data_IF_428277769624
#
_entry.id   IF_428277769624
#
_cell.length_a   1.000
_cell.length_b   1.000
_cell.length_c   1.000
_cell.angle_alpha   90.00
_cell.angle_beta   90.00
_cell.angle_gamma   90.00
#
_symmetry.space_group_name_H-M   'P 1'
#
loop_
_entity.id
_entity.type
_entity.pdbx_description
1 polymer ?
#
# COMPACT_ATOMS: atom_id res chain seq x y z
N UNK A 1 5.39 -3.30 17.20
CA UNK A 1 4.25 -4.19 16.67
C UNK A 1 3.87 -4.08 15.28
N UNK A 2 4.21 -5.05 14.11
CA UNK A 2 3.85 -5.07 12.89
C UNK A 2 2.75 -4.68 12.80
N UNK A 3 2.54 -4.00 11.68
CA UNK A 3 1.22 -3.54 10.89
C UNK A 3 0.22 -4.90 10.81
N UNK A 4 0.88 -6.24 10.11
CA UNK A 4 0.32 -6.84 10.17
C UNK A 4 0.15 -8.36 10.96
N UNK A 5 0.15 -7.89 11.97
CA UNK A 5 -0.55 -8.60 12.98
C UNK A 5 -2.13 -8.29 13.57
N UNK A 6 -2.56 -6.69 13.04
CA UNK A 6 -3.83 -6.08 13.49
C UNK A 6 -4.57 -5.80 12.25
N UNK A 7 -3.87 -6.50 11.18
CA UNK A 7 -4.21 -6.08 9.08
C UNK A 7 -3.97 -6.96 8.28
N UNK A 8 -5.10 -7.17 7.76
CA UNK A 8 -4.44 -7.72 6.35
C UNK A 8 -4.16 -6.56 4.96
N UNK A 9 -3.53 -6.82 3.82
CA UNK A 9 -3.83 -6.00 3.10
C UNK A 9 -3.89 -7.09 1.55
N UNK A 10 -4.15 -5.94 0.52
CA UNK A 10 -4.30 -6.70 -1.21
C UNK A 10 -3.49 -5.46 -2.01
N UNK A 11 -2.60 -5.84 -3.18
CA UNK A 11 -2.39 -5.31 -3.77
C UNK A 11 -3.08 -5.58 -5.17
N UNK A 12 -3.21 -4.51 -5.73
CA UNK A 12 -3.80 -4.69 -7.41
C UNK A 12 -2.88 -3.62 -8.37
N UNK A 13 -3.74 -3.91 -9.54
CA UNK A 13 -2.67 -3.10 -10.60
C UNK A 13 -3.91 -2.65 -11.62
N UNK A 14 -4.35 -0.99 -11.90
CA UNK A 14 -4.72 -1.14 -13.54
C UNK A 14 -4.22 0.06 -13.95
N UNK A 15 -3.80 -1.04 -14.76
CA UNK A 15 -2.84 -0.39 -16.22
C UNK A 15 -1.00 -0.03 -15.50
N UNK A 16 -0.97 1.29 -15.22
CA UNK A 16 0.09 1.75 -15.37
C UNK A 16 0.13 2.35 -13.50
N UNK A 17 -0.92 2.12 -13.18
CA UNK A 17 -1.37 2.58 -11.25
C UNK A 17 -1.13 1.32 -10.64
N UNK A 18 -0.69 1.13 -9.71
CA UNK A 18 -0.57 0.46 -8.28
C UNK A 18 -1.69 0.90 -7.42
N UNK A 19 -2.40 -0.18 -6.78
CA UNK A 19 -3.61 -0.27 -6.10
C UNK A 19 -3.42 -1.03 -4.72
N UNK A 20 -3.25 -0.25 -3.74
CA UNK A 20 -2.54 -1.11 -2.31
C UNK A 20 -4.00 -0.64 -1.33
N UNK A 21 -4.52 -1.99 -0.55
CA UNK A 21 -5.55 -1.74 0.15
C UNK A 21 -5.45 -2.34 1.66
N UNK A 22 -5.16 -1.45 2.72
CA UNK A 22 -5.27 -2.03 4.23
C UNK A 22 -5.92 -2.40 4.81
N UNK A 23 -6.64 -3.53 5.58
CA UNK A 23 -8.00 -3.58 6.41
C UNK A 23 -7.59 -4.03 7.77
N UNK A 24 -8.06 -2.96 8.38
CA UNK A 24 -7.56 -3.21 10.43
C UNK A 24 -9.12 -4.26 10.59
N UNK A 25 -8.61 -5.28 11.49
CA UNK A 25 -9.13 -6.74 12.18
C UNK A 25 -10.56 -5.66 13.29
N UNK A 26 -10.21 -4.59 13.89
CA UNK A 26 -10.52 -3.98 14.84
C UNK A 26 -10.73 -2.26 14.68
N UNK A 27 -11.87 -1.82 14.86
CA UNK A 27 -11.91 -0.18 14.82
C UNK A 27 -10.31 0.17 16.04
N UNK A 28 -9.88 -0.11 16.92
CA UNK A 28 -8.93 0.68 17.48
C UNK A 28 -7.20 -0.09 16.67
N UNK A 29 -7.07 -1.22 15.78
CA UNK A 29 -6.56 -1.57 14.71
C UNK A 29 -6.95 -0.34 13.99
N UNK A 30 -7.83 0.11 12.85
CA UNK A 30 -8.40 0.87 12.09
C UNK A 30 -7.67 2.49 12.56
N UNK A 31 -7.63 2.93 13.84
CA UNK A 31 -7.30 4.49 14.59
C UNK A 31 -5.35 3.76 14.37
N UNK A 32 -5.02 3.39 14.50
CA UNK A 32 -3.60 2.86 14.74
C UNK A 32 -2.86 2.86 13.38
N UNK A 33 -3.82 2.51 12.55
CA UNK A 33 -3.10 2.59 10.72
C UNK A 33 -3.69 3.70 10.19
N UNK A 34 -4.17 4.64 10.87
CA UNK A 34 -4.65 5.70 10.16
C UNK A 34 -3.33 6.65 10.34
N UNK A 35 -3.13 6.75 11.70
CA UNK A 35 -2.38 7.45 12.40
C UNK A 35 -0.63 6.68 12.14
N UNK A 36 -0.48 6.14 11.55
CA UNK A 36 0.69 5.30 10.90
C UNK A 36 0.76 5.24 9.27
N UNK A 37 0.01 5.03 8.87
CA UNK A 37 -0.04 4.88 7.32
C UNK A 37 -0.24 6.49 6.61
N UNK A 38 0.55 7.17 6.76
CA UNK A 38 0.29 8.04 5.93
C UNK A 38 0.92 8.20 4.79
N UNK A 39 0.37 9.35 4.33
CA UNK A 39 0.57 9.84 2.09
C UNK A 39 2.26 9.53 2.00
N UNK A 40 2.78 9.97 3.23
CA UNK A 40 4.49 10.47 2.89
C UNK A 40 5.09 9.63 3.29
N UNK A 41 4.62 8.88 4.50
CA UNK A 41 5.49 7.77 4.74
C UNK A 41 4.98 6.29 4.01
N UNK A 42 3.97 5.93 3.17
CA UNK A 42 3.79 5.20 2.07
C UNK A 42 4.64 5.62 0.84
N UNK A 43 4.64 7.06 0.58
CA UNK A 43 5.15 7.52 -0.85
C UNK A 43 6.87 6.90 -0.54
N UNK A 44 6.62 7.01 0.40
CA UNK A 44 8.77 6.96 1.05
C UNK A 44 8.96 6.10 0.75
N UNK A 45 8.09 4.87 1.23
CA UNK A 45 8.31 3.41 1.15
C UNK A 45 8.54 2.71 -0.45
N UNK A 46 7.44 3.51 -1.05
CA UNK A 46 7.47 3.59 -2.72
C UNK A 46 8.05 3.53 -3.54
N UNK A 47 8.48 4.69 -3.08
CA UNK A 47 9.92 5.01 -3.75
C UNK A 47 11.41 4.73 -4.16
N UNK A 48 11.28 4.14 -2.81
CA UNK A 48 12.53 2.75 -3.49
C UNK A 48 12.49 1.99 -4.28
N UNK A 49 10.88 1.69 -4.51
CA UNK A 49 10.68 0.29 -5.80
C UNK A 49 10.05 1.39 -6.99
N UNK A 50 9.37 2.11 -6.87
CA UNK A 50 8.40 2.75 -7.65
C UNK A 50 8.37 4.39 -7.42
N UNK A 51 9.02 5.42 -7.71
CA UNK A 51 8.46 6.79 -7.48
C UNK A 51 7.49 7.21 -8.35
N UNK A 52 6.42 7.60 -7.22
CA UNK A 52 5.00 7.58 -7.64
C UNK A 52 4.09 8.60 -6.74
N UNK A 53 3.48 9.51 -7.13
CA UNK A 53 2.38 10.20 -5.92
C UNK A 53 2.06 9.19 -5.51
N UNK A 54 1.37 9.51 -4.28
CA UNK A 54 0.79 8.42 -3.64
C UNK A 54 -0.92 9.66 -3.29
N UNK A 55 -1.95 8.84 -3.39
CA UNK A 55 -3.49 9.70 -2.75
C UNK A 55 -3.65 7.84 -1.65
N UNK A 56 -4.13 9.06 -0.53
CA UNK A 56 -4.56 7.95 0.50
C UNK A 56 -6.31 8.12 0.47
N UNK A 57 -7.20 7.14 0.80
CA UNK A 57 -8.62 7.01 0.74
C UNK A 57 -9.24 6.71 1.72
N UNK A 58 -9.61 6.77 2.92
CA UNK A 58 -9.97 6.27 4.00
C UNK A 58 -11.41 5.88 3.99
N UNK A 59 -11.71 4.60 4.29
CA UNK A 59 -13.00 3.90 4.29
C UNK A 59 -13.36 3.74 5.47
N UNK A 60 -13.69 4.19 6.65
CA UNK A 60 -13.91 3.95 8.15
C UNK A 60 -15.08 2.92 8.27
N UNK A 61 -16.00 2.88 7.79
CA UNK A 61 -17.21 1.77 7.12
C UNK A 61 -16.41 0.34 7.08
N UNK A 62 -15.30 0.11 6.44
CA UNK A 62 -14.35 -1.00 6.12
C UNK A 62 -13.20 -1.26 6.87
N UNK A 63 -13.23 -0.29 7.44
CA UNK A 63 -11.59 -0.28 8.63
C UNK A 63 -10.66 -0.34 7.35
N UNK A 64 -10.62 0.60 6.38
CA UNK A 64 -9.64 0.34 5.37
C UNK A 64 -8.84 1.13 4.71
N UNK A 65 -7.94 1.60 4.68
CA UNK A 65 -7.39 2.01 3.81
C UNK A 65 -5.98 1.86 2.70
N UNK A 66 -7.21 3.10 1.60
CA UNK A 66 -6.62 2.66 0.05
C UNK A 66 -5.39 3.55 -0.13
N UNK A 67 -4.40 3.24 -1.31
CA UNK A 67 -3.85 4.25 -1.37
C UNK A 67 -3.46 3.69 -3.44
N UNK A 68 -3.32 4.68 -3.70
CA UNK A 68 -3.76 4.84 -5.19
C UNK A 68 -2.18 5.21 -5.91
N UNK A 69 -1.29 4.78 -6.45
CA UNK A 69 0.09 5.55 -6.89
C UNK A 69 -0.14 5.00 -8.35
N UNK A 70 -0.60 6.28 -9.06
CA UNK A 70 -0.34 6.08 -10.39
C UNK A 70 1.17 6.35 -11.14
N UNK A 71 1.56 5.63 -12.37
CA UNK A 71 2.85 5.43 -13.05
C UNK A 71 3.53 4.82 -12.23
N UNK A 72 3.67 4.18 -10.81
CA UNK A 72 3.96 2.96 -10.35
C UNK A 72 4.44 2.24 -11.02
N UNK A 73 3.75 1.77 -11.89
CA UNK A 73 3.80 0.71 -13.01
C UNK A 73 4.47 1.06 -13.91
N UNK A 74 5.55 1.97 -14.77
CA UNK A 74 5.50 2.58 -16.11
C UNK A 74 5.51 0.87 -17.20
N UNK A 75 4.79 1.39 -18.27
CA UNK A 75 4.49 0.62 -19.25
C UNK A 75 3.27 -0.71 -18.60
N UNK A 76 2.46 -0.88 -17.69
CA UNK A 76 2.06 -1.45 -16.51
C UNK A 76 2.62 -2.89 -16.53
N UNK A 77 2.26 -3.98 -15.52
CA UNK A 77 3.01 -4.86 -14.89
C UNK A 77 3.38 -6.06 -16.45
N UNK A 78 3.08 -5.69 -17.17
CA UNK A 78 3.68 -6.82 -18.48
C UNK A 78 5.12 -6.05 -18.96
N UNK A 79 5.12 -4.74 -18.72
CA UNK A 79 6.33 -3.69 -19.60
C UNK A 79 7.59 -3.06 -18.53
N UNK A 80 7.10 -3.37 -17.21
CA UNK A 80 7.66 -2.23 -15.90
C UNK A 80 9.35 -3.08 -16.16
N UNK A 81 9.76 -2.26 -16.11
CA UNK A 81 11.58 -2.94 -16.21
C UNK A 81 12.29 -3.12 -14.24
N UNK A 82 11.10 -3.54 -13.53
CA UNK A 82 11.47 -3.67 -11.95
C UNK A 82 11.70 -5.14 -11.90
N UNK A 83 13.14 -5.33 -11.57
CA UNK A 83 13.32 -6.91 -11.71
C UNK A 83 12.20 -7.62 -10.53
N UNK A 84 11.42 -8.48 -10.76
CA UNK A 84 10.81 -9.60 -10.03
C UNK A 84 9.02 -9.37 -10.48
N UNK A 85 9.00 -10.95 -11.46
CA UNK A 85 7.75 -11.22 -12.10
C UNK A 85 6.59 -10.58 -11.21
N UNK A 86 5.76 -9.58 -11.15
CA UNK A 86 4.89 -9.28 -11.02
C UNK A 86 4.89 -8.97 -9.25
N UNK A 87 5.75 -8.11 -9.10
CA UNK A 87 6.45 -7.64 -7.89
C UNK A 87 5.18 -7.08 -7.22
N UNK A 88 4.01 -6.42 -7.62
CA UNK A 88 2.80 -5.58 -7.57
C UNK A 88 2.24 -6.12 -6.79
N UNK A 89 1.90 -7.43 -7.10
CA UNK A 89 1.22 -8.52 -6.24
C UNK A 89 1.45 -8.96 -4.86
N UNK A 90 2.70 -8.34 -4.39
CA UNK A 90 3.68 -8.42 -3.22
C UNK A 90 3.68 -7.01 -2.55
N UNK A 91 3.60 -5.96 -3.55
CA UNK A 91 3.49 -4.58 -2.96
C UNK A 91 2.63 -4.10 -1.45
N UNK A 92 1.36 -4.96 -1.17
CA UNK A 92 0.67 -4.78 0.14
C UNK A 92 1.53 -5.14 1.33
N UNK A 93 2.59 -5.85 1.20
CA UNK A 93 3.70 -6.49 2.38
C UNK A 93 4.13 -5.33 2.63
N UNK A 94 4.92 -4.62 2.09
CA UNK A 94 6.12 -3.42 2.30
C UNK A 94 5.61 -2.75 3.64
N UNK A 95 3.85 -2.50 3.32
CA UNK A 95 3.36 -1.75 4.28
C UNK A 95 2.74 -2.60 5.66
N UNK A 96 2.56 -3.82 5.36
CA UNK A 96 1.99 -5.06 6.44
C UNK A 96 3.50 -5.44 7.35
N UNK A 97 4.81 -5.18 6.89
CA UNK A 97 5.79 -5.24 7.14
C UNK A 97 6.00 -4.41 8.35
N UNK A 98 5.84 -2.97 8.27
CA UNK A 98 6.01 -2.15 9.10
C UNK A 98 6.19 -1.97 10.66
N UNK A 99 6.41 -1.44 11.49
CA UNK A 99 6.73 -1.65 12.84
C UNK A 99 5.54 -0.17 13.04
N UNK A 100 4.36 -0.40 13.94
CA UNK A 100 3.76 0.43 14.77
C UNK A 100 4.47 1.13 15.66
N UNK A 101 4.63 2.34 15.76
CA UNK A 101 4.79 3.16 16.81
C UNK A 101 4.62 2.45 18.33
#
# INVERSE_FOLDING_TARGET
>A
MKIGAIATGRSGDKGDVLDLTIVAYDNAAYTRICQTLTVERVAAILAQVAPSPVERYELPKLRALKFVAPRALPGGVQASLHAGLHWQKAAASLLLELELP
#
